data_IF_382884954592
#
_entry.id   IF_382884954592
#
_cell.length_a   1.000
_cell.length_b   1.000
_cell.length_c   1.000
_cell.angle_alpha   90.00
_cell.angle_beta   90.00
_cell.angle_gamma   90.00
#
_symmetry.space_group_name_H-M   'P 1'
#
loop_
_entity.id
_entity.type
_entity.pdbx_description
1 polymer ?
2 non-polymer ?
3 non-polymer ?
4 water ?
#
# COMPACT_ATOMS: atom_id res chain seq x y z
N UNK A 17 -14.50 -24.64 11.79
CA UNK A 17 -13.25 -23.86 11.60
C UNK A 17 -13.46 -22.69 10.63
N UNK A 18 -13.98 -21.55 11.13
CA UNK A 18 -14.39 -20.40 10.32
C UNK A 18 -13.25 -19.69 9.58
N UNK A 19 -13.59 -19.04 8.47
CA UNK A 19 -12.60 -18.34 7.62
C UNK A 19 -13.03 -16.91 7.27
N UNK A 20 -12.05 -16.07 6.95
CA UNK A 20 -12.29 -14.70 6.50
C UNK A 20 -11.92 -14.57 5.03
N UNK A 21 -12.86 -14.06 4.24
CA UNK A 21 -12.64 -13.80 2.82
C UNK A 21 -12.21 -12.36 2.61
N UNK A 22 -10.97 -12.17 2.14
CA UNK A 22 -10.42 -10.82 1.90
C UNK A 22 -10.47 -10.48 0.40
N UNK A 23 -10.92 -9.27 0.08
CA UNK A 23 -11.13 -8.87 -1.30
C UNK A 23 -10.49 -7.51 -1.59
N UNK A 24 -9.52 -7.49 -2.50
CA UNK A 24 -9.06 -6.24 -3.09
C UNK A 24 -9.56 -6.13 -4.51
N UNK A 25 -10.74 -5.53 -4.65
CA UNK A 25 -11.44 -5.48 -5.92
C UNK A 25 -11.03 -4.24 -6.72
N UNK A 26 -9.80 -4.27 -7.24
CA UNK A 26 -9.25 -3.16 -8.02
C UNK A 26 -9.95 -2.94 -9.35
N UNK A 27 -9.49 -1.91 -10.08
CA UNK A 27 -10.13 -1.51 -11.34
C UNK A 27 -9.97 -2.54 -12.45
N UNK A 28 -8.76 -3.11 -12.56
CA UNK A 28 -8.44 -4.05 -13.62
C UNK A 28 -8.68 -5.52 -13.25
N UNK A 29 -8.58 -5.83 -11.96
CA UNK A 29 -8.68 -7.22 -11.46
C UNK A 29 -9.39 -7.35 -10.11
N UNK A 30 -9.65 -8.58 -9.68
CA UNK A 30 -10.19 -8.86 -8.35
C UNK A 30 -9.34 -9.90 -7.62
N UNK A 31 -8.47 -9.42 -6.73
CA UNK A 31 -7.63 -10.29 -5.90
C UNK A 31 -8.43 -10.73 -4.67
N UNK A 32 -8.12 -11.91 -4.14
CA UNK A 32 -8.79 -12.41 -2.94
C UNK A 32 -7.94 -13.40 -2.15
N UNK A 33 -8.18 -13.46 -0.84
CA UNK A 33 -7.50 -14.39 0.04
C UNK A 33 -8.50 -15.00 1.01
N UNK A 34 -8.29 -16.26 1.35
CA UNK A 34 -9.13 -16.93 2.35
C UNK A 34 -8.26 -17.32 3.53
N UNK A 35 -8.34 -16.51 4.58
CA UNK A 35 -7.54 -16.72 5.80
C UNK A 35 -8.33 -17.51 6.83
N UNK A 36 -7.65 -18.46 7.46
CA UNK A 36 -8.21 -19.20 8.58
C UNK A 36 -8.21 -18.29 9.81
N UNK A 37 -9.30 -18.32 10.59
CA UNK A 37 -9.42 -17.48 11.79
C UNK A 37 -8.46 -17.93 12.90
N UNK A 38 -8.33 -19.25 13.05
CA UNK A 38 -7.52 -19.84 14.12
C UNK A 38 -6.02 -19.56 14.01
N UNK A 39 -5.53 -19.39 12.78
CA UNK A 39 -4.10 -19.25 12.53
C UNK A 39 -3.73 -17.91 11.88
N UNK A 40 -4.73 -17.28 11.23
CA UNK A 40 -4.52 -16.07 10.43
C UNK A 40 -3.61 -16.31 9.23
N UNK A 41 -3.57 -17.56 8.78
CA UNK A 41 -2.76 -17.94 7.62
C UNK A 41 -3.63 -18.24 6.41
N UNK A 42 -3.08 -18.02 5.23
CA UNK A 42 -3.81 -18.16 3.97
C UNK A 42 -4.05 -19.63 3.61
N UNK A 43 -5.31 -20.01 3.50
CA UNK A 43 -5.68 -21.34 3.01
C UNK A 43 -5.77 -21.33 1.49
N UNK A 44 -6.26 -20.22 0.93
CA UNK A 44 -6.46 -20.09 -0.51
C UNK A 44 -6.29 -18.63 -0.92
N UNK A 45 -5.69 -18.42 -2.09
CA UNK A 45 -5.56 -17.08 -2.68
C UNK A 45 -5.67 -17.18 -4.19
N UNK A 46 -6.31 -16.18 -4.80
CA UNK A 46 -6.48 -16.15 -6.24
C UNK A 46 -6.50 -14.75 -6.85
N UNK A 47 -6.93 -14.67 -8.10
CA UNK A 47 -7.04 -13.41 -8.83
C UNK A 47 -7.92 -13.56 -10.08
N UNK A 48 -8.83 -12.59 -10.28
CA UNK A 48 -9.64 -12.51 -11.49
C UNK A 48 -9.16 -11.32 -12.32
N UNK A 49 -8.18 -11.57 -13.19
CA UNK A 49 -7.49 -10.52 -13.93
C UNK A 49 -8.11 -10.25 -15.30
N UNK A 50 -7.81 -9.08 -15.87
CA UNK A 50 -8.34 -8.65 -17.16
C UNK A 50 -9.84 -8.53 -17.15
N UNK A 51 -10.37 -7.79 -16.19
CA UNK A 51 -11.81 -7.67 -15.95
C UNK A 51 -12.53 -6.91 -17.06
N UNK A 52 -13.72 -7.40 -17.41
CA UNK A 52 -14.60 -6.82 -18.44
C UNK A 52 -14.11 -6.98 -19.89
N UNK A 53 -12.79 -7.10 -20.08
CA UNK A 53 -12.21 -7.34 -21.40
C UNK A 53 -12.69 -8.70 -21.92
N UNK A 54 -12.88 -8.78 -23.24
CA UNK A 54 -13.39 -9.98 -23.91
C UNK A 54 -13.13 -11.27 -23.11
N UNK A 55 -11.84 -11.55 -22.88
CA UNK A 55 -11.42 -12.72 -22.12
C UNK A 55 -10.99 -12.40 -20.68
N UNK A 56 -11.91 -12.60 -19.74
CA UNK A 56 -11.62 -12.51 -18.31
C UNK A 56 -11.40 -13.92 -17.76
N UNK A 57 -10.41 -14.07 -16.88
CA UNK A 57 -10.06 -15.38 -16.34
C UNK A 57 -9.87 -15.37 -14.82
N UNK A 58 -9.99 -16.56 -14.22
CA UNK A 58 -9.85 -16.74 -12.78
C UNK A 58 -8.71 -17.72 -12.48
N UNK A 59 -7.68 -17.24 -11.80
CA UNK A 59 -6.52 -18.07 -11.45
C UNK A 59 -6.38 -18.28 -9.94
N UNK A 60 -6.80 -19.45 -9.48
CA UNK A 60 -6.77 -19.78 -8.05
C UNK A 60 -5.54 -20.63 -7.74
N UNK A 61 -4.68 -20.11 -6.86
CA UNK A 61 -3.41 -20.75 -6.48
C UNK A 61 -2.39 -20.85 -7.63
N UNK A 62 -2.81 -20.38 -8.81
CA UNK A 62 -1.98 -20.39 -10.01
C UNK A 62 -1.89 -21.73 -10.73
N UNK A 63 -2.94 -22.53 -10.62
CA UNK A 63 -2.96 -23.87 -11.22
C UNK A 63 -3.63 -23.95 -12.59
N UNK A 64 -4.73 -23.21 -12.76
CA UNK A 64 -5.48 -23.21 -14.03
C UNK A 64 -6.32 -21.95 -14.19
N UNK A 65 -5.88 -21.02 -15.07
CA UNK A 65 -6.68 -19.85 -15.40
C UNK A 65 -7.93 -20.21 -16.21
N UNK A 66 -9.06 -20.36 -15.52
CA UNK A 66 -10.34 -20.70 -16.16
C UNK A 66 -10.98 -19.45 -16.77
N UNK A 67 -11.04 -19.43 -18.09
CA UNK A 67 -11.52 -18.25 -18.85
C UNK A 67 -13.01 -17.97 -18.68
N UNK A 68 -13.37 -17.29 -17.59
CA UNK A 68 -14.75 -16.85 -17.36
C UNK A 68 -15.04 -15.57 -18.15
N UNK A 69 -14.87 -15.66 -19.46
CA UNK A 69 -14.97 -14.52 -20.38
C UNK A 69 -16.37 -13.93 -20.46
N UNK A 70 -16.47 -12.72 -21.00
CA UNK A 70 -17.76 -12.06 -21.28
C UNK A 70 -18.50 -11.68 -19.98
N UNK A 71 -17.75 -11.50 -18.90
CA UNK A 71 -18.33 -11.33 -17.56
C UNK A 71 -17.81 -10.10 -16.81
N UNK A 72 -18.61 -9.63 -15.85
CA UNK A 72 -18.28 -8.46 -15.03
C UNK A 72 -17.95 -8.82 -13.57
N UNK A 73 -17.94 -7.81 -12.70
CA UNK A 73 -17.60 -7.96 -11.28
C UNK A 73 -18.53 -8.89 -10.50
N UNK A 74 -19.82 -8.84 -10.82
CA UNK A 74 -20.86 -9.60 -10.11
C UNK A 74 -20.73 -11.11 -10.33
N UNK A 75 -20.32 -11.50 -11.54
CA UNK A 75 -20.20 -12.92 -11.91
C UNK A 75 -18.79 -13.47 -11.68
N UNK A 76 -17.79 -12.59 -11.72
CA UNK A 76 -16.41 -12.98 -11.41
C UNK A 76 -16.28 -13.40 -9.94
N UNK A 77 -16.98 -12.67 -9.07
CA UNK A 77 -17.06 -13.03 -7.65
C UNK A 77 -17.95 -14.24 -7.43
N UNK A 78 -18.93 -14.42 -8.32
CA UNK A 78 -19.79 -15.61 -8.32
C UNK A 78 -19.05 -16.84 -8.84
N UNK A 79 -17.97 -16.60 -9.60
CA UNK A 79 -17.08 -17.66 -10.06
C UNK A 79 -16.12 -18.08 -8.94
N UNK A 80 -15.65 -17.11 -8.18
CA UNK A 80 -14.81 -17.36 -6.99
C UNK A 80 -15.63 -18.05 -5.91
N UNK A 81 -16.88 -17.61 -5.73
CA UNK A 81 -17.77 -18.17 -4.71
C UNK A 81 -18.12 -19.64 -4.96
N UNK A 82 -18.26 -20.01 -6.24
CA UNK A 82 -18.56 -21.39 -6.63
C UNK A 82 -17.36 -22.29 -6.32
N UNK A 83 -16.16 -21.75 -6.53
CA UNK A 83 -14.92 -22.48 -6.27
C UNK A 83 -14.65 -22.63 -4.78
N UNK A 84 -15.23 -21.75 -3.96
CA UNK A 84 -15.19 -21.89 -2.53
C UNK A 84 -16.07 -23.05 -2.09
N UNK A 85 -17.21 -23.21 -2.75
CA UNK A 85 -18.12 -24.32 -2.48
C UNK A 85 -17.59 -25.65 -3.04
N UNK A 86 -16.80 -25.56 -4.11
CA UNK A 86 -16.10 -26.73 -4.65
C UNK A 86 -15.13 -27.32 -3.64
N UNK A 87 -14.57 -26.47 -2.78
CA UNK A 87 -13.67 -26.90 -1.72
C UNK A 87 -14.35 -26.95 -0.34
N UNK A 88 -15.68 -27.03 -0.36
CA UNK A 88 -16.51 -27.06 0.86
C UNK A 88 -16.09 -25.98 1.87
N UNK A 89 -15.91 -24.77 1.37
CA UNK A 89 -15.36 -23.68 2.16
C UNK A 89 -16.37 -22.54 2.29
N UNK A 90 -17.42 -22.59 1.48
CA UNK A 90 -18.47 -21.56 1.46
C UNK A 90 -19.19 -21.47 2.80
N UNK A 91 -19.59 -22.62 3.33
CA UNK A 91 -20.35 -22.69 4.59
C UNK A 91 -19.54 -22.17 5.78
N UNK A 92 -18.22 -22.05 5.58
CA UNK A 92 -17.32 -21.68 6.66
C UNK A 92 -16.91 -20.19 6.67
N UNK A 93 -17.40 -19.43 5.69
CA UNK A 93 -17.10 -18.00 5.58
C UNK A 93 -17.89 -17.18 6.61
N UNK A 94 -17.24 -16.85 7.72
CA UNK A 94 -17.87 -16.07 8.79
C UNK A 94 -17.84 -14.57 8.53
N UNK A 95 -16.80 -14.12 7.82
CA UNK A 95 -16.56 -12.69 7.61
C UNK A 95 -16.01 -12.42 6.21
N UNK A 96 -16.37 -11.27 5.66
CA UNK A 96 -15.79 -10.80 4.41
C UNK A 96 -15.15 -9.42 4.62
N UNK A 97 -13.89 -9.29 4.21
CA UNK A 97 -13.17 -8.03 4.32
C UNK A 97 -12.94 -7.39 2.96
N UNK A 98 -13.30 -6.12 2.85
CA UNK A 98 -13.10 -5.38 1.61
C UNK A 98 -12.03 -4.31 1.77
N UNK A 99 -11.05 -4.33 0.88
CA UNK A 99 -10.03 -3.29 0.84
C UNK A 99 -10.61 -2.10 0.08
N UNK A 100 -10.61 -0.93 0.71
CA UNK A 100 -11.06 0.30 0.09
C UNK A 100 -9.87 1.23 -0.07
N UNK A 101 -9.77 1.85 -1.24
CA UNK A 101 -8.65 2.73 -1.57
C UNK A 101 -8.71 4.07 -0.83
N UNK A 102 -9.86 4.74 -0.88
CA UNK A 102 -9.98 6.08 -0.33
C UNK A 102 -11.15 6.20 0.62
N UNK A 103 -10.85 6.57 1.86
CA UNK A 103 -11.89 6.76 2.88
C UNK A 103 -12.31 8.21 3.03
N UNK A 104 -11.52 9.12 2.49
CA UNK A 104 -11.73 10.55 2.68
C UNK A 104 -11.51 10.92 4.13
N UNK A 105 -12.23 11.94 4.60
CA UNK A 105 -12.15 12.34 6.00
C UNK A 105 -13.14 11.58 6.86
N UNK A 106 -14.10 10.92 6.20
CA UNK A 106 -15.23 10.27 6.88
C UNK A 106 -14.88 9.00 7.66
N UNK A 107 -13.79 8.33 7.26
CA UNK A 107 -13.42 7.04 7.84
C UNK A 107 -12.07 7.06 8.55
N UNK A 108 -12.09 6.81 9.85
CA UNK A 108 -10.85 6.86 10.64
C UNK A 108 -10.42 5.47 11.11
N UNK A 109 -11.36 4.53 11.10
CA UNK A 109 -11.09 3.14 11.44
C UNK A 109 -11.93 2.20 10.57
N UNK A 110 -11.63 0.91 10.62
CA UNK A 110 -12.39 -0.09 9.88
C UNK A 110 -13.80 -0.21 10.45
N UNK A 111 -14.77 -0.48 9.59
CA UNK A 111 -16.17 -0.53 10.00
C UNK A 111 -16.91 -1.76 9.46
N UNK A 112 -17.97 -2.15 10.17
CA UNK A 112 -18.93 -3.13 9.67
C UNK A 112 -19.77 -2.46 8.58
N UNK A 113 -19.90 -3.12 7.44
CA UNK A 113 -20.58 -2.51 6.28
C UNK A 113 -22.11 -2.53 6.40
N UNK A 114 -22.69 -1.34 6.49
CA UNK A 114 -24.13 -1.14 6.46
C UNK A 114 -24.44 -0.21 5.28
N UNK A 115 -25.73 0.09 5.08
CA UNK A 115 -26.13 0.99 3.99
C UNK A 115 -25.51 2.38 4.16
N UNK A 116 -25.52 2.88 5.39
CA UNK A 116 -24.88 4.15 5.73
C UNK A 116 -23.42 4.19 5.28
N UNK A 117 -22.70 3.10 5.52
CA UNK A 117 -21.28 2.99 5.15
C UNK A 117 -21.11 3.00 3.64
N UNK A 118 -21.95 2.25 2.93
CA UNK A 118 -21.95 2.24 1.47
C UNK A 118 -22.12 3.65 0.93
N UNK A 119 -23.06 4.41 1.51
CA UNK A 119 -23.29 5.80 1.13
C UNK A 119 -22.06 6.67 1.30
N UNK A 120 -21.45 6.57 2.49
CA UNK A 120 -20.27 7.36 2.81
C UNK A 120 -19.06 7.05 1.94
N UNK A 121 -18.93 5.79 1.53
CA UNK A 121 -17.89 5.38 0.58
C UNK A 121 -18.19 6.02 -0.78
N UNK A 122 -19.47 6.01 -1.15
CA UNK A 122 -19.94 6.60 -2.40
C UNK A 122 -19.77 8.13 -2.42
N UNK A 123 -19.84 8.73 -1.24
CA UNK A 123 -19.63 10.18 -1.07
C UNK A 123 -18.19 10.62 -1.36
N UNK A 124 -17.22 9.90 -0.81
CA UNK A 124 -15.80 10.23 -0.98
C UNK A 124 -15.20 9.65 -2.26
N UNK A 125 -15.99 8.83 -2.96
CA UNK A 125 -15.55 8.17 -4.19
C UNK A 125 -15.01 9.08 -5.30
N UNK A 126 -15.55 10.32 -5.44
CA UNK A 126 -14.92 11.25 -6.40
C UNK A 126 -13.40 11.42 -6.25
N UNK A 127 -12.88 11.21 -5.04
CA UNK A 127 -11.45 11.37 -4.76
C UNK A 127 -10.57 10.23 -5.34
N UNK A 128 -11.18 9.07 -5.53
CA UNK A 128 -10.50 7.94 -6.18
C UNK A 128 -11.45 7.26 -7.17
N UNK A 129 -11.68 7.90 -8.33
CA UNK A 129 -12.69 7.47 -9.29
C UNK A 129 -12.42 6.08 -9.88
N UNK A 130 -11.15 5.77 -10.14
CA UNK A 130 -10.77 4.47 -10.68
C UNK A 130 -10.99 3.35 -9.66
N UNK A 131 -10.45 3.55 -8.46
CA UNK A 131 -10.41 2.51 -7.43
C UNK A 131 -11.70 2.33 -6.63
N UNK A 132 -12.25 3.42 -6.10
CA UNK A 132 -13.40 3.34 -5.20
C UNK A 132 -14.65 2.71 -5.80
N UNK A 133 -14.96 3.06 -7.05
CA UNK A 133 -16.14 2.51 -7.71
C UNK A 133 -15.97 1.03 -8.00
N UNK A 134 -14.73 0.61 -8.25
CA UNK A 134 -14.40 -0.80 -8.39
C UNK A 134 -14.56 -1.54 -7.06
N UNK A 135 -14.21 -0.87 -5.96
CA UNK A 135 -14.37 -1.43 -4.62
C UNK A 135 -15.83 -1.63 -4.25
N UNK A 136 -16.66 -0.67 -4.64
CA UNK A 136 -18.10 -0.71 -4.38
C UNK A 136 -18.80 -1.81 -5.19
N UNK A 137 -18.29 -2.07 -6.39
CA UNK A 137 -18.80 -3.16 -7.23
C UNK A 137 -18.62 -4.49 -6.52
N UNK A 138 -17.42 -4.68 -5.95
CA UNK A 138 -17.09 -5.87 -5.17
C UNK A 138 -17.87 -6.00 -3.88
N UNK A 139 -18.23 -4.87 -3.26
CA UNK A 139 -19.03 -4.87 -2.04
C UNK A 139 -20.45 -5.35 -2.34
N UNK A 140 -21.05 -4.82 -3.40
CA UNK A 140 -22.37 -5.25 -3.84
C UNK A 140 -22.41 -6.73 -4.18
N UNK A 141 -21.40 -7.19 -4.93
CA UNK A 141 -21.28 -8.61 -5.29
C UNK A 141 -21.26 -9.49 -4.04
N UNK A 142 -20.29 -9.26 -3.16
CA UNK A 142 -20.17 -10.03 -1.93
C UNK A 142 -21.43 -9.91 -1.07
N UNK A 143 -22.08 -8.75 -1.10
CA UNK A 143 -23.36 -8.56 -0.40
C UNK A 143 -24.47 -9.41 -1.00
N UNK A 144 -24.51 -9.48 -2.33
CA UNK A 144 -25.49 -10.29 -3.04
C UNK A 144 -25.28 -11.80 -2.78
N UNK A 145 -24.06 -12.27 -3.06
CA UNK A 145 -23.73 -13.69 -2.99
C UNK A 145 -23.64 -14.22 -1.55
N UNK A 146 -23.25 -13.35 -0.62
CA UNK A 146 -23.23 -13.68 0.80
C UNK A 146 -23.99 -12.60 1.57
N UNK A 147 -25.32 -12.74 1.72
CA UNK A 147 -26.11 -11.75 2.46
C UNK A 147 -26.10 -11.95 3.96
N UNK A 148 -26.00 -13.20 4.40
CA UNK A 148 -26.02 -13.51 5.83
C UNK A 148 -24.60 -13.60 6.43
N UNK A 149 -23.65 -12.92 5.79
CA UNK A 149 -22.28 -12.89 6.28
C UNK A 149 -21.86 -11.45 6.60
N UNK A 150 -21.40 -11.23 7.83
CA UNK A 150 -20.89 -9.93 8.25
C UNK A 150 -19.76 -9.47 7.35
N UNK A 151 -19.84 -8.23 6.88
CA UNK A 151 -18.81 -7.70 6.01
C UNK A 151 -18.22 -6.41 6.56
N UNK A 152 -16.90 -6.31 6.43
CA UNK A 152 -16.11 -5.21 6.99
C UNK A 152 -15.43 -4.41 5.86
N UNK A 153 -15.41 -3.09 6.02
CA UNK A 153 -14.69 -2.22 5.10
C UNK A 153 -13.41 -1.72 5.76
N UNK A 154 -12.28 -2.03 5.15
CA UNK A 154 -10.98 -1.56 5.61
C UNK A 154 -10.43 -0.56 4.59
N UNK A 155 -10.10 0.63 5.06
CA UNK A 155 -9.72 1.76 4.19
C UNK A 155 -8.22 1.99 4.20
N UNK A 156 -7.68 2.37 3.04
CA UNK A 156 -6.23 2.49 2.86
C UNK A 156 -5.70 3.85 3.30
N UNK A 157 -6.60 4.71 3.77
CA UNK A 157 -6.24 6.07 4.19
C UNK A 157 -6.40 6.28 5.70
N UNK A 158 -7.26 5.47 6.33
CA UNK A 158 -7.74 5.73 7.69
C UNK A 158 -6.66 5.86 8.77
N UNK A 159 -5.52 5.18 8.59
CA UNK A 159 -4.42 5.26 9.54
C UNK A 159 -3.81 6.66 9.56
N UNK A 160 -3.80 7.29 8.40
CA UNK A 160 -3.16 8.60 8.22
C UNK A 160 -4.07 9.76 8.64
N UNK A 161 -5.25 9.43 9.14
CA UNK A 161 -6.23 10.45 9.54
C UNK A 161 -5.86 11.18 10.83
N UNK A 162 -4.84 10.69 11.52
CA UNK A 162 -4.36 11.32 12.76
C UNK A 162 -3.43 12.50 12.47
N UNK A 163 -3.17 12.77 11.20
CA UNK A 163 -2.35 13.92 10.77
C UNK A 163 -2.97 15.25 11.17
N UNK A 164 -2.16 16.13 11.74
CA UNK A 164 -2.54 17.50 12.07
C UNK A 164 -2.62 18.35 10.80
N UNK A 165 -3.44 19.43 10.81
CA UNK A 165 -3.67 20.19 9.57
C UNK A 165 -2.40 20.70 8.88
N UNK A 166 -1.41 21.10 9.67
CA UNK A 166 -0.12 21.56 9.15
C UNK A 166 0.63 20.46 8.39
N UNK A 167 0.21 19.22 8.63
CA UNK A 167 0.81 18.07 7.97
C UNK A 167 0.07 17.71 6.69
N UNK A 168 -1.22 18.05 6.63
CA UNK A 168 -2.04 17.63 5.49
C UNK A 168 -2.56 18.76 4.59
N UNK A 169 -2.34 20.01 4.98
CA UNK A 169 -2.75 21.14 4.13
C UNK A 169 -1.74 21.39 3.01
N UNK A 170 -2.25 21.61 1.80
CA UNK A 170 -1.41 22.12 0.74
C UNK A 170 -1.44 23.65 0.79
N UNK A 171 -0.41 24.28 0.22
CA UNK A 171 -0.33 25.74 0.18
C UNK A 171 -1.19 26.34 -0.90
N UNK A 172 -2.41 25.86 -1.03
CA UNK A 172 -3.36 26.35 -2.01
C UNK A 172 -4.40 27.25 -1.33
N UNK A 173 -5.20 27.98 -2.12
CA UNK A 173 -6.32 28.72 -1.53
C UNK A 173 -7.19 27.82 -0.65
N UNK A 174 -7.53 28.30 0.54
CA UNK A 174 -8.28 27.55 1.55
C UNK A 174 -9.56 26.90 1.02
N UNK A 175 -10.20 27.53 0.03
CA UNK A 175 -11.44 27.05 -0.57
C UNK A 175 -11.30 25.67 -1.19
N UNK A 176 -10.16 25.40 -1.81
CA UNK A 176 -9.89 24.09 -2.39
C UNK A 176 -9.93 22.97 -1.35
N UNK A 177 -9.63 23.32 -0.10
CA UNK A 177 -9.70 22.36 1.00
C UNK A 177 -11.10 22.21 1.59
N UNK A 178 -11.74 23.33 1.90
CA UNK A 178 -13.00 23.33 2.66
C UNK A 178 -14.21 22.82 1.86
N UNK A 179 -14.30 23.21 0.59
CA UNK A 179 -15.46 22.84 -0.23
C UNK A 179 -15.20 21.62 -1.13
N UNK A 180 -13.98 21.50 -1.65
CA UNK A 180 -13.64 20.44 -2.60
C UNK A 180 -12.95 19.21 -1.98
N UNK A 181 -12.30 19.40 -0.83
CA UNK A 181 -11.67 18.31 -0.10
C UNK A 181 -10.22 18.03 -0.47
N UNK A 182 -9.55 19.01 -1.08
CA UNK A 182 -8.14 18.86 -1.47
C UNK A 182 -7.20 18.99 -0.27
N UNK A 183 -6.64 17.84 0.12
CA UNK A 183 -5.65 17.75 1.20
C UNK A 183 -4.81 16.49 1.06
N UNK A 184 -3.87 16.29 1.98
CA UNK A 184 -3.09 15.07 2.02
C UNK A 184 -3.89 13.99 2.74
N UNK A 185 -4.03 12.85 2.08
CA UNK A 185 -4.71 11.71 2.70
C UNK A 185 -3.71 10.61 3.05
N UNK A 186 -2.81 10.31 2.10
CA UNK A 186 -1.81 9.28 2.29
C UNK A 186 -2.37 7.90 2.01
N UNK A 187 -1.50 6.96 1.69
CA UNK A 187 -1.94 5.59 1.36
C UNK A 187 -1.02 4.54 1.97
N UNK A 188 -1.30 3.27 1.70
CA UNK A 188 -0.63 2.14 2.36
C UNK A 188 -0.91 2.12 3.87
N UNK A 189 -2.02 2.74 4.28
CA UNK A 189 -2.39 2.86 5.68
C UNK A 189 -2.36 1.54 6.42
N UNK A 190 -3.03 0.53 5.84
CA UNK A 190 -3.13 -0.81 6.42
C UNK A 190 -1.75 -1.43 6.59
N UNK A 191 -0.91 -1.31 5.57
CA UNK A 191 0.47 -1.75 5.64
C UNK A 191 1.24 -1.00 6.72
N UNK A 192 1.14 0.33 6.73
CA UNK A 192 1.82 1.16 7.71
C UNK A 192 1.35 0.90 9.13
N UNK A 193 0.05 0.64 9.27
CA UNK A 193 -0.54 0.29 10.55
C UNK A 193 -0.04 -1.08 11.02
N UNK A 194 -0.09 -2.07 10.13
CA UNK A 194 0.37 -3.42 10.45
C UNK A 194 1.83 -3.43 10.88
N UNK A 195 2.69 -2.89 10.02
CA UNK A 195 4.13 -2.90 10.23
C UNK A 195 4.51 -2.17 11.52
N UNK A 196 3.91 -1.00 11.75
CA UNK A 196 4.16 -0.25 12.97
C UNK A 196 3.82 -1.08 14.22
N UNK A 197 2.66 -1.74 14.21
CA UNK A 197 2.24 -2.61 15.32
C UNK A 197 3.30 -3.68 15.60
N UNK A 198 3.75 -4.32 14.53
CA UNK A 198 4.77 -5.38 14.61
C UNK A 198 6.11 -4.87 15.12
N UNK A 199 6.45 -3.63 14.79
CA UNK A 199 7.69 -3.00 15.22
C UNK A 199 7.78 -2.83 16.73
N UNK A 200 6.67 -2.49 17.37
CA UNK A 200 6.66 -2.30 18.82
C UNK A 200 7.09 -3.57 19.54
N UNK A 201 6.58 -4.71 19.07
CA UNK A 201 6.95 -5.99 19.65
C UNK A 201 8.39 -6.38 19.29
N UNK A 202 8.72 -6.30 18.00
CA UNK A 202 10.06 -6.66 17.53
C UNK A 202 11.16 -5.83 18.20
N UNK A 203 10.97 -4.51 18.27
CA UNK A 203 11.97 -3.61 18.85
C UNK A 203 11.85 -3.47 20.38
N UNK A 204 10.84 -4.11 20.96
CA UNK A 204 10.53 -4.03 22.40
C UNK A 204 10.39 -2.57 22.88
N UNK A 205 9.54 -1.81 22.18
CA UNK A 205 9.31 -0.41 22.49
C UNK A 205 7.97 -0.20 23.17
N UNK A 206 7.81 0.96 23.80
CA UNK A 206 6.55 1.39 24.35
C UNK A 206 5.79 2.21 23.29
N UNK A 207 4.68 1.66 22.81
CA UNK A 207 3.85 2.34 21.81
C UNK A 207 3.57 3.80 22.17
N UNK A 208 3.12 4.03 23.41
CA UNK A 208 2.79 5.37 23.90
C UNK A 208 3.95 6.36 23.94
N UNK A 209 5.18 5.84 23.86
CA UNK A 209 6.38 6.67 23.89
C UNK A 209 7.41 6.21 22.84
N UNK A 210 7.09 6.41 21.56
CA UNK A 210 7.92 5.92 20.46
C UNK A 210 7.80 6.77 19.22
N UNK A 211 8.84 6.72 18.38
CA UNK A 211 8.83 7.35 17.07
C UNK A 211 9.45 6.43 16.04
N UNK A 212 8.68 6.09 15.01
CA UNK A 212 9.12 5.20 13.96
C UNK A 212 8.98 5.84 12.59
N UNK A 213 9.87 5.46 11.67
CA UNK A 213 9.69 5.75 10.25
C UNK A 213 9.51 4.41 9.53
N UNK A 214 8.44 4.29 8.76
CA UNK A 214 8.19 3.06 8.02
C UNK A 214 8.27 3.32 6.52
N UNK A 215 9.21 2.66 5.87
CA UNK A 215 9.38 2.78 4.42
C UNK A 215 8.75 1.59 3.71
N UNK A 216 7.53 1.79 3.22
CA UNK A 216 6.87 0.79 2.40
C UNK A 216 7.32 0.94 0.95
N UNK A 217 8.25 0.10 0.53
CA UNK A 217 8.79 0.16 -0.83
C UNK A 217 8.37 -1.09 -1.60
N UNK A 218 7.66 -0.88 -2.70
CA UNK A 218 7.22 -2.00 -3.54
C UNK A 218 6.46 -1.52 -4.76
N UNK A 219 5.23 -2.03 -4.89
CA UNK A 219 4.27 -1.60 -5.91
C UNK A 219 4.30 -0.08 -6.07
N UNK A 220 3.59 0.61 -5.18
CA UNK A 220 3.81 2.02 -4.95
C UNK A 220 4.80 2.11 -3.81
N UNK A 221 5.32 3.31 -3.58
CA UNK A 221 6.27 3.52 -2.51
C UNK A 221 5.82 4.69 -1.65
N UNK A 222 5.83 4.51 -0.33
CA UNK A 222 5.44 5.57 0.61
C UNK A 222 6.16 5.47 1.95
N UNK A 223 6.31 6.61 2.60
CA UNK A 223 6.94 6.72 3.91
C UNK A 223 5.88 7.19 4.91
N UNK A 224 5.96 6.69 6.14
CA UNK A 224 5.08 7.17 7.20
C UNK A 224 5.85 7.38 8.48
N UNK A 225 5.61 8.54 9.11
CA UNK A 225 6.15 8.84 10.43
C UNK A 225 5.10 8.46 11.46
N UNK A 226 5.42 7.47 12.28
CA UNK A 226 4.51 7.01 13.31
C UNK A 226 5.00 7.45 14.68
N UNK A 227 4.27 8.38 15.28
CA UNK A 227 4.63 8.90 16.58
C UNK A 227 3.63 8.44 17.62
N UNK A 228 4.15 7.80 18.66
CA UNK A 228 3.36 7.25 19.75
C UNK A 228 2.14 6.45 19.29
N UNK A 229 2.34 5.64 18.25
CA UNK A 229 1.27 4.82 17.68
C UNK A 229 0.37 5.49 16.65
N UNK A 230 0.61 6.77 16.40
CA UNK A 230 -0.20 7.54 15.44
C UNK A 230 0.60 8.00 14.22
N UNK A 231 -0.03 7.92 13.05
CA UNK A 231 0.52 8.46 11.82
C UNK A 231 0.48 9.99 11.90
N UNK A 232 1.65 10.62 11.84
CA UNK A 232 1.76 12.08 11.96
C UNK A 232 2.23 12.76 10.68
N UNK A 233 2.83 11.98 9.79
CA UNK A 233 3.25 12.48 8.47
C UNK A 233 3.43 11.30 7.53
N UNK A 234 3.07 11.48 6.27
CA UNK A 234 3.18 10.44 5.26
C UNK A 234 3.52 10.99 3.88
N UNK A 235 4.26 10.20 3.10
CA UNK A 235 4.83 10.62 1.82
C UNK A 235 3.81 10.93 0.72
N UNK A 236 2.81 10.06 0.57
CA UNK A 236 1.80 10.24 -0.49
C UNK A 236 0.85 11.37 -0.17
N UNK A 237 0.20 11.91 -1.20
CA UNK A 237 -0.66 13.07 -1.04
C UNK A 237 -2.15 12.81 -1.15
N UNK A 238 -2.82 13.61 -1.97
CA UNK A 238 -4.23 13.39 -2.26
C UNK A 238 -4.37 12.14 -3.13
N UNK A 239 -3.50 12.05 -4.13
CA UNK A 239 -3.38 10.87 -4.97
C UNK A 239 -2.12 10.08 -4.58
N UNK A 240 -2.07 8.78 -4.93
CA UNK A 240 -0.86 7.99 -4.64
C UNK A 240 0.37 8.47 -5.42
N UNK A 241 0.26 9.62 -6.08
CA UNK A 241 1.30 10.11 -6.97
C UNK A 241 2.42 10.90 -6.27
N UNK A 242 2.07 11.67 -5.24
CA UNK A 242 3.06 12.49 -4.53
C UNK A 242 4.03 11.64 -3.72
N UNK A 243 5.22 12.17 -3.48
CA UNK A 243 6.18 11.55 -2.58
C UNK A 243 7.39 10.94 -3.27
N UNK A 244 7.64 9.67 -2.96
CA UNK A 244 8.78 8.94 -3.52
C UNK A 244 8.59 8.69 -5.01
N UNK A 245 9.70 8.63 -5.74
CA UNK A 245 9.70 8.12 -7.10
C UNK A 245 9.42 6.62 -7.00
N UNK A 246 8.64 6.10 -7.93
CA UNK A 246 8.18 4.71 -7.83
C UNK A 246 8.47 3.89 -9.09
N UNK A 247 7.78 2.76 -9.24
CA UNK A 247 7.97 1.89 -10.40
C UNK A 247 7.70 2.64 -11.69
N UNK A 248 6.48 3.14 -11.82
CA UNK A 248 6.08 3.92 -12.99
C UNK A 248 5.56 5.31 -12.62
N UNK A 249 5.54 5.62 -11.31
CA UNK A 249 5.10 6.93 -10.83
C UNK A 249 6.29 7.85 -10.57
N UNK A 250 6.13 9.12 -10.95
CA UNK A 250 7.22 10.12 -10.91
C UNK A 250 7.63 10.52 -9.50
N UNK A 251 6.67 10.54 -8.58
CA UNK A 251 6.90 11.05 -7.23
C UNK A 251 6.81 12.56 -7.20
N UNK A 252 7.51 13.17 -6.24
CA UNK A 252 7.57 14.62 -6.12
C UNK A 252 8.05 15.27 -7.42
N UNK A 253 7.21 16.14 -7.97
CA UNK A 253 7.57 16.86 -9.18
C UNK A 253 7.13 18.33 -9.11
N UNK A 254 8.04 19.21 -9.54
CA UNK A 254 7.81 20.65 -9.66
C UNK A 254 6.62 20.90 -10.58
N UNK A 255 5.59 21.58 -10.06
CA UNK A 255 4.43 21.93 -10.87
C UNK A 255 4.79 22.93 -11.97
N UNK A 256 5.74 23.81 -11.68
CA UNK A 256 6.24 24.76 -12.66
C UNK A 256 6.91 24.07 -13.83
N UNK A 257 7.62 22.98 -13.54
CA UNK A 257 8.27 22.16 -14.57
C UNK A 257 7.23 21.44 -15.40
N UNK A 258 6.15 21.03 -14.76
CA UNK A 258 5.05 20.35 -15.46
C UNK A 258 4.33 21.30 -16.41
N UNK A 259 4.01 22.49 -15.89
CA UNK A 259 3.35 23.53 -16.67
C UNK A 259 4.22 23.98 -17.84
N UNK A 260 5.53 23.97 -17.62
CA UNK A 260 6.52 24.30 -18.65
C UNK A 260 6.47 23.25 -19.77
N UNK A 261 6.47 21.98 -19.39
CA UNK A 261 6.38 20.86 -20.34
C UNK A 261 5.11 20.97 -21.18
N UNK A 262 3.97 21.20 -20.51
CA UNK A 262 2.68 21.37 -21.18
C UNK A 262 2.69 22.50 -22.23
N UNK A 263 3.54 23.50 -22.02
CA UNK A 263 3.69 24.62 -22.96
C UNK A 263 4.65 24.26 -24.08
N UNK A 264 5.81 23.73 -23.70
CA UNK A 264 6.91 23.45 -24.63
C UNK A 264 6.59 22.36 -25.66
N UNK A 265 5.90 21.30 -25.22
CA UNK A 265 5.51 20.21 -26.13
C UNK A 265 4.01 20.20 -26.49
N UNK A 266 3.25 21.09 -25.86
CA UNK A 266 1.82 21.24 -26.16
C UNK A 266 0.97 20.04 -25.77
N UNK A 267 1.20 19.52 -24.57
CA UNK A 267 0.45 18.36 -24.07
C UNK A 267 -0.62 18.78 -23.08
N UNK A 268 -1.76 18.08 -23.13
CA UNK A 268 -2.87 18.32 -22.21
C UNK A 268 -2.51 17.80 -20.81
N UNK A 269 -3.21 18.30 -19.79
CA UNK A 269 -3.04 17.79 -18.43
C UNK A 269 -3.33 16.30 -18.37
N UNK A 270 -4.26 15.85 -19.22
CA UNK A 270 -4.64 14.46 -19.35
C UNK A 270 -3.47 13.61 -19.85
N UNK A 271 -2.73 14.15 -20.82
CA UNK A 271 -1.53 13.49 -21.35
C UNK A 271 -0.51 13.25 -20.24
N UNK A 272 -0.23 14.30 -19.46
CA UNK A 272 0.83 14.29 -18.45
C UNK A 272 0.48 13.39 -17.27
N UNK A 273 -0.79 13.37 -16.87
CA UNK A 273 -1.27 12.49 -15.81
C UNK A 273 -1.02 11.02 -16.16
N UNK A 274 -1.18 10.71 -17.45
CA UNK A 274 -0.89 9.38 -17.99
C UNK A 274 0.62 9.13 -18.07
N UNK A 275 1.39 10.17 -18.41
CA UNK A 275 2.85 10.11 -18.46
C UNK A 275 3.44 9.87 -17.07
N UNK A 276 2.90 10.58 -16.08
CA UNK A 276 3.40 10.52 -14.71
C UNK A 276 3.01 9.21 -13.98
N UNK A 277 1.87 8.62 -14.38
CA UNK A 277 1.42 7.34 -13.82
C UNK A 277 2.05 6.10 -14.46
N UNK A 278 2.18 6.12 -15.79
CA UNK A 278 2.51 4.92 -16.54
C UNK A 278 3.90 4.91 -17.19
N UNK A 279 4.37 6.08 -17.61
CA UNK A 279 5.65 6.20 -18.33
C UNK A 279 6.82 6.68 -17.48
N UNK A 280 6.55 7.01 -16.21
CA UNK A 280 7.53 7.70 -15.37
C UNK A 280 8.22 6.79 -14.35
N UNK A 281 8.87 7.39 -13.36
CA UNK A 281 9.54 6.67 -12.28
C UNK A 281 10.81 5.97 -12.69
N UNK A 282 11.01 4.77 -12.16
CA UNK A 282 12.16 3.93 -12.50
C UNK A 282 12.18 3.61 -13.98
N UNK A 283 11.02 3.23 -14.50
CA UNK A 283 10.84 2.96 -15.93
C UNK A 283 11.29 4.16 -16.77
N UNK A 284 10.92 5.36 -16.34
CA UNK A 284 11.20 6.59 -17.07
C UNK A 284 12.68 6.97 -17.18
N UNK A 285 13.40 6.88 -16.07
CA UNK A 285 14.81 7.26 -16.05
C UNK A 285 15.68 6.21 -16.74
N UNK A 286 15.41 4.94 -16.45
CA UNK A 286 16.16 3.84 -17.04
C UNK A 286 15.82 3.64 -18.51
N UNK A 287 14.55 3.81 -18.85
CA UNK A 287 14.05 3.52 -20.20
C UNK A 287 14.06 2.03 -20.48
N UNK A 288 14.16 1.23 -19.42
CA UNK A 288 14.34 -0.21 -19.54
C UNK A 288 13.24 -0.99 -18.84
N UNK A 289 13.16 -0.85 -17.50
CA UNK A 289 12.17 -1.60 -16.73
C UNK A 289 11.69 -0.85 -15.49
N UNK A 290 10.49 -1.21 -15.02
CA UNK A 290 9.98 -0.73 -13.76
C UNK A 290 10.30 -1.72 -12.64
N UNK A 291 10.83 -2.88 -13.03
CA UNK A 291 11.19 -3.93 -12.07
C UNK A 291 12.61 -3.74 -11.54
N UNK A 292 12.76 -3.81 -10.21
CA UNK A 292 14.05 -3.68 -9.55
C UNK A 292 15.08 -4.74 -9.94
N UNK A 293 14.67 -6.01 -9.88
CA UNK A 293 15.57 -7.15 -10.20
C UNK A 293 16.23 -7.00 -11.57
N UNK A 294 15.49 -6.46 -12.53
CA UNK A 294 16.02 -6.18 -13.86
C UNK A 294 17.03 -5.04 -13.82
N UNK A 295 16.68 -3.96 -13.12
CA UNK A 295 17.53 -2.77 -13.02
C UNK A 295 18.79 -3.00 -12.19
N UNK A 296 18.66 -3.84 -11.16
CA UNK A 296 19.79 -4.23 -10.32
C UNK A 296 20.80 -5.02 -11.14
N UNK A 297 20.29 -5.96 -11.95
CA UNK A 297 21.12 -6.70 -12.89
C UNK A 297 21.70 -5.79 -13.97
N UNK A 298 20.87 -4.89 -14.50
CA UNK A 298 21.28 -3.96 -15.55
C UNK A 298 22.48 -3.10 -15.14
N UNK A 299 22.43 -2.56 -13.93
CA UNK A 299 23.54 -1.79 -13.37
C UNK A 299 24.79 -2.66 -13.20
N UNK A 300 24.60 -3.86 -12.63
CA UNK A 300 25.68 -4.83 -12.44
C UNK A 300 26.38 -5.16 -13.77
N UNK A 301 25.72 -4.81 -14.88
CA UNK A 301 26.27 -5.04 -16.21
C UNK A 301 26.50 -3.73 -16.99
N UNK A 302 26.93 -2.71 -16.25
CA UNK A 302 27.41 -1.44 -16.84
C UNK A 302 26.38 -0.55 -17.51
N UNK A 303 25.14 -0.63 -17.06
CA UNK A 303 24.08 0.25 -17.57
C UNK A 303 23.96 1.48 -16.66
N UNK A 304 24.27 2.65 -17.21
CA UNK A 304 24.33 3.88 -16.43
C UNK A 304 22.95 4.41 -16.05
N UNK A 305 21.99 4.33 -16.98
CA UNK A 305 20.64 4.84 -16.75
C UNK A 305 19.84 4.03 -15.75
N UNK A 306 20.11 2.73 -15.66
CA UNK A 306 19.51 1.90 -14.63
C UNK A 306 20.15 2.20 -13.27
N UNK A 307 21.46 2.44 -13.27
CA UNK A 307 22.19 2.85 -12.06
C UNK A 307 21.68 4.20 -11.57
N UNK A 308 21.49 5.14 -12.50
CA UNK A 308 20.98 6.47 -12.17
C UNK A 308 19.59 6.41 -11.57
N UNK A 309 18.71 5.60 -12.17
CA UNK A 309 17.34 5.43 -11.70
C UNK A 309 17.31 4.93 -10.26
N UNK A 310 18.15 3.94 -9.94
CA UNK A 310 18.26 3.41 -8.58
C UNK A 310 18.83 4.46 -7.62
N UNK A 311 19.94 5.09 -8.03
CA UNK A 311 20.56 6.16 -7.24
C UNK A 311 19.57 7.28 -6.90
N UNK A 312 18.77 7.67 -7.89
CA UNK A 312 17.71 8.66 -7.70
C UNK A 312 16.65 8.12 -6.74
N UNK A 313 16.22 6.89 -6.99
CA UNK A 313 15.24 6.19 -6.16
C UNK A 313 15.66 6.18 -4.70
N UNK A 314 16.87 5.70 -4.45
CA UNK A 314 17.45 5.65 -3.10
C UNK A 314 17.52 7.04 -2.47
N UNK A 315 17.93 8.03 -3.25
CA UNK A 315 18.09 9.39 -2.76
C UNK A 315 16.78 9.99 -2.26
N UNK A 316 15.71 9.81 -3.03
CA UNK A 316 14.40 10.38 -2.68
C UNK A 316 13.80 9.71 -1.45
N UNK A 317 14.08 8.42 -1.28
CA UNK A 317 13.68 7.68 -0.08
C UNK A 317 14.44 8.23 1.12
N UNK A 318 15.74 8.40 0.95
CA UNK A 318 16.61 8.94 1.99
C UNK A 318 16.17 10.34 2.38
N UNK A 319 15.70 11.10 1.39
CA UNK A 319 15.22 12.46 1.60
C UNK A 319 13.96 12.47 2.45
N UNK A 320 13.01 11.59 2.11
CA UNK A 320 11.74 11.51 2.81
C UNK A 320 11.79 10.82 4.19
N UNK A 321 12.71 9.88 4.36
CA UNK A 321 12.88 9.23 5.67
C UNK A 321 13.38 10.25 6.68
N UNK A 322 14.39 11.02 6.28
CA UNK A 322 14.94 12.07 7.12
C UNK A 322 13.92 13.18 7.29
N UNK A 323 13.24 13.54 6.21
CA UNK A 323 12.17 14.54 6.23
C UNK A 323 11.08 14.24 7.26
N UNK A 324 10.54 13.03 7.20
CA UNK A 324 9.47 12.60 8.09
C UNK A 324 9.90 12.47 9.55
N UNK A 325 11.20 12.29 9.79
CA UNK A 325 11.75 12.22 11.14
C UNK A 325 11.47 13.49 11.94
N UNK A 326 11.29 14.61 11.24
CA UNK A 326 11.01 15.91 11.86
C UNK A 326 9.73 15.89 12.68
N UNK A 327 8.75 15.09 12.26
CA UNK A 327 7.48 14.99 12.96
C UNK A 327 7.54 14.05 14.16
N UNK A 328 8.76 13.70 14.57
CA UNK A 328 8.94 12.88 15.77
C UNK A 328 9.73 13.64 16.82
N UNK A 329 9.40 13.39 18.08
CA UNK A 329 10.15 13.93 19.20
C UNK A 329 11.45 13.15 19.36
N UNK A 330 11.43 11.89 18.92
CA UNK A 330 12.58 10.97 19.01
C UNK A 330 12.50 9.92 17.90
N UNK A 331 13.65 9.54 17.36
CA UNK A 331 13.71 8.51 16.32
C UNK A 331 14.26 7.20 16.88
N UNK A 332 13.37 6.23 17.03
CA UNK A 332 13.74 4.91 17.54
C UNK A 332 13.98 3.91 16.43
N UNK A 333 13.11 3.91 15.43
CA UNK A 333 13.20 2.90 14.37
C UNK A 333 12.92 3.35 12.95
N UNK A 334 13.76 2.87 12.03
CA UNK A 334 13.43 2.88 10.62
C UNK A 334 13.11 1.45 10.22
N UNK A 335 11.96 1.27 9.56
CA UNK A 335 11.50 -0.07 9.20
C UNK A 335 11.25 -0.16 7.69
N UNK A 336 11.90 -1.13 7.06
CA UNK A 336 11.71 -1.41 5.64
C UNK A 336 10.67 -2.50 5.45
N UNK A 337 9.81 -2.30 4.46
CA UNK A 337 8.71 -3.23 4.20
C UNK A 337 8.19 -3.12 2.75
N UNK A 338 7.44 -4.12 2.31
CA UNK A 338 6.98 -4.18 0.92
C UNK A 338 7.95 -4.95 0.05
N UNK A 339 7.54 -5.21 -1.19
CA UNK A 339 8.31 -6.04 -2.13
C UNK A 339 9.80 -5.71 -2.20
N UNK A 340 10.09 -4.44 -2.48
CA UNK A 340 11.46 -3.96 -2.60
C UNK A 340 12.10 -3.87 -1.22
N UNK A 341 11.32 -3.45 -0.23
CA UNK A 341 11.81 -3.27 1.13
C UNK A 341 12.28 -4.55 1.80
N UNK A 342 11.54 -5.63 1.58
CA UNK A 342 11.80 -6.92 2.22
C UNK A 342 12.91 -7.74 1.55
N UNK A 343 13.11 -7.50 0.25
CA UNK A 343 13.94 -8.37 -0.58
C UNK A 343 15.24 -7.75 -1.10
N UNK A 344 15.26 -6.43 -1.28
CA UNK A 344 16.43 -5.77 -1.87
C UNK A 344 17.51 -5.47 -0.84
N UNK A 345 18.55 -6.30 -0.82
CA UNK A 345 19.72 -6.10 0.02
C UNK A 345 20.44 -4.79 -0.34
N UNK A 346 20.52 -4.52 -1.63
CA UNK A 346 21.17 -3.33 -2.16
C UNK A 346 20.51 -2.03 -1.71
N UNK A 347 19.26 -1.83 -2.15
CA UNK A 347 18.50 -0.60 -1.87
C UNK A 347 18.50 -0.25 -0.38
N UNK A 348 18.20 -1.24 0.47
CA UNK A 348 18.20 -1.04 1.92
C UNK A 348 19.53 -0.42 2.39
N UNK A 349 20.64 -0.95 1.87
CA UNK A 349 21.96 -0.51 2.32
C UNK A 349 22.31 0.88 1.79
N UNK A 350 22.06 1.11 0.51
CA UNK A 350 22.30 2.42 -0.10
C UNK A 350 21.49 3.51 0.62
N UNK A 351 20.25 3.20 0.96
CA UNK A 351 19.41 4.10 1.76
C UNK A 351 20.03 4.38 3.14
N UNK A 352 20.44 3.33 3.84
CA UNK A 352 20.99 3.48 5.19
C UNK A 352 22.33 4.22 5.19
N UNK A 353 23.18 3.91 4.21
CA UNK A 353 24.47 4.61 4.06
C UNK A 353 24.27 6.09 3.79
N UNK A 354 23.17 6.40 3.11
CA UNK A 354 22.75 7.78 2.84
C UNK A 354 22.31 8.51 4.11
N UNK A 355 21.93 7.75 5.14
CA UNK A 355 21.41 8.33 6.37
C UNK A 355 22.40 8.21 7.53
N UNK A 356 23.69 8.14 7.20
CA UNK A 356 24.74 8.13 8.22
C UNK A 356 24.60 9.32 9.16
N UNK A 357 24.00 10.38 8.65
CA UNK A 357 23.76 11.62 9.40
C UNK A 357 22.87 11.39 10.63
N UNK A 358 21.93 10.45 10.51
CA UNK A 358 21.05 10.10 11.62
C UNK A 358 21.71 9.14 12.61
N UNK A 359 22.96 8.77 12.33
CA UNK A 359 23.73 7.92 13.22
C UNK A 359 23.46 6.44 13.02
N UNK A 360 23.17 6.05 11.79
CA UNK A 360 22.89 4.65 11.45
C UNK A 360 24.17 3.90 11.10
N UNK A 361 24.41 2.78 11.79
CA UNK A 361 25.42 1.80 11.37
C UNK A 361 24.73 0.47 11.08
N UNK A 362 24.98 -0.05 9.88
CA UNK A 362 24.29 -1.24 9.35
C UNK A 362 25.10 -2.55 9.43
N UNK A 363 24.55 -3.54 10.12
CA UNK A 363 25.11 -4.89 10.14
C UNK A 363 24.85 -5.59 8.81
N UNK A 364 25.89 -5.68 7.97
CA UNK A 364 25.76 -6.19 6.61
C UNK A 364 25.58 -7.72 6.56
N UNK A 365 26.06 -8.40 7.59
CA UNK A 365 25.76 -9.83 7.75
C UNK A 365 24.26 -10.03 7.91
N UNK A 366 23.63 -9.20 8.74
CA UNK A 366 22.18 -9.25 8.96
C UNK A 366 21.39 -8.72 7.76
N UNK A 367 21.95 -7.75 7.05
CA UNK A 367 21.30 -7.22 5.85
C UNK A 367 21.32 -8.21 4.68
N UNK A 368 22.31 -9.10 4.69
CA UNK A 368 22.45 -10.15 3.67
C UNK A 368 21.25 -11.07 3.61
N UNK A 369 20.76 -11.48 4.78
CA UNK A 369 19.70 -12.50 4.93
C UNK A 369 18.49 -12.25 4.03
N UNK A 370 18.00 -13.31 3.35
CA UNK A 370 16.83 -13.21 2.49
C UNK A 370 15.53 -13.08 3.29
N UNK A 371 14.42 -12.86 2.60
CA UNK A 371 13.14 -12.58 3.25
C UNK A 371 12.59 -13.70 4.13
N UNK A 372 13.00 -14.94 3.87
CA UNK A 372 12.62 -16.10 4.67
C UNK A 372 12.92 -15.94 6.16
N UNK A 373 13.83 -15.02 6.48
CA UNK A 373 14.19 -14.72 7.86
C UNK A 373 13.19 -13.77 8.53
N UNK A 374 12.16 -13.37 7.78
CA UNK A 374 11.01 -12.64 8.30
C UNK A 374 11.37 -11.35 9.02
N UNK A 375 10.84 -11.20 10.23
CA UNK A 375 11.06 -10.00 11.02
C UNK A 375 12.45 -10.03 11.66
N UNK A 376 13.32 -9.15 11.19
CA UNK A 376 14.74 -9.16 11.56
C UNK A 376 15.31 -7.76 11.76
N UNK A 377 16.20 -7.63 12.75
CA UNK A 377 17.01 -6.42 12.93
C UNK A 377 18.15 -6.44 11.90
N UNK A 378 18.49 -5.27 11.33
CA UNK A 378 19.56 -5.21 10.33
C UNK A 378 20.65 -4.17 10.61
N UNK A 379 20.51 -3.45 11.73
CA UNK A 379 21.51 -2.48 12.14
C UNK A 379 22.37 -3.03 13.27
N UNK A 380 23.65 -2.67 13.28
CA UNK A 380 24.59 -3.09 14.33
C UNK A 380 24.34 -2.34 15.64
N UNK A 381 25.07 -2.72 16.68
CA UNK A 381 24.88 -2.15 18.03
C UNK A 381 25.21 -0.66 18.20
N UNK A 382 26.36 -0.18 17.67
CA UNK A 382 26.72 1.24 17.80
C UNK A 382 25.71 2.23 17.18
N UNK A 383 24.76 1.71 16.40
CA UNK A 383 23.74 2.54 15.76
C UNK A 383 22.87 3.27 16.78
N UNK A 384 22.63 4.55 16.52
CA UNK A 384 21.75 5.36 17.35
C UNK A 384 20.28 5.15 17.00
N UNK A 385 20.03 4.49 15.87
CA UNK A 385 18.67 4.16 15.42
C UNK A 385 18.59 2.71 14.96
N UNK A 386 17.57 1.99 15.44
CA UNK A 386 17.37 0.59 15.08
C UNK A 386 16.72 0.47 13.70
N UNK A 387 17.42 -0.20 12.78
CA UNK A 387 16.84 -0.57 11.49
C UNK A 387 16.35 -2.01 11.53
N UNK A 388 15.26 -2.27 10.83
CA UNK A 388 14.65 -3.60 10.81
C UNK A 388 13.85 -3.85 9.53
N UNK A 389 13.71 -5.13 9.19
CA UNK A 389 12.84 -5.54 8.10
C UNK A 389 11.60 -6.20 8.71
N UNK A 390 10.43 -5.72 8.34
CA UNK A 390 9.18 -6.35 8.74
C UNK A 390 8.34 -6.61 7.49
N UNK A 391 8.11 -7.90 7.17
CA UNK A 391 7.21 -8.25 6.08
C UNK A 391 5.80 -7.72 6.33
N UNK A 392 5.24 -7.02 5.35
CA UNK A 392 3.89 -6.48 5.48
C UNK A 392 2.85 -7.54 5.16
N UNK A 393 1.74 -7.51 5.90
CA UNK A 393 0.66 -8.46 5.72
C UNK A 393 -0.69 -7.75 5.80
N UNK A 394 -1.10 -7.17 4.67
CA UNK A 394 -2.37 -6.44 4.59
C UNK A 394 -3.56 -7.38 4.79
N UNK A 395 -3.46 -8.58 4.22
CA UNK A 395 -4.45 -9.63 4.41
C UNK A 395 -4.68 -9.98 5.89
N UNK A 396 -3.59 -10.17 6.64
CA UNK A 396 -3.68 -10.46 8.08
C UNK A 396 -4.28 -9.31 8.88
N UNK A 397 -3.96 -8.07 8.50
CA UNK A 397 -4.49 -6.90 9.18
C UNK A 397 -5.98 -6.73 8.89
N UNK A 398 -6.37 -6.98 7.64
CA UNK A 398 -7.78 -6.94 7.27
C UNK A 398 -8.58 -8.00 8.04
N UNK A 399 -8.02 -9.20 8.14
CA UNK A 399 -8.63 -10.28 8.91
C UNK A 399 -8.79 -9.90 10.38
N UNK A 400 -7.72 -9.40 10.99
CA UNK A 400 -7.74 -9.02 12.42
C UNK A 400 -8.79 -7.95 12.73
N UNK A 401 -8.94 -6.99 11.83
CA UNK A 401 -9.98 -5.99 11.95
C UNK A 401 -11.36 -6.64 11.90
N UNK A 402 -11.52 -7.57 10.96
CA UNK A 402 -12.79 -8.27 10.76
C UNK A 402 -13.14 -9.18 11.93
N UNK A 403 -12.14 -9.89 12.46
CA UNK A 403 -12.34 -10.75 13.63
C UNK A 403 -12.77 -9.90 14.84
N UNK A 404 -12.10 -8.77 15.03
CA UNK A 404 -12.43 -7.83 16.09
C UNK A 404 -13.86 -7.31 15.92
N UNK A 405 -14.18 -6.83 14.73
CA UNK A 405 -15.53 -6.35 14.42
C UNK A 405 -16.55 -7.49 14.43
N UNK A 406 -16.07 -8.72 14.37
CA UNK A 406 -16.92 -9.91 14.43
C UNK A 406 -17.57 -10.11 15.77
N UNK A 407 -16.85 -9.75 16.83
CA UNK A 407 -17.36 -9.84 18.22
C UNK A 407 -18.37 -8.74 18.59
N UNK A 408 -18.40 -7.68 17.79
CA UNK A 408 -19.29 -6.54 18.01
C UNK A 408 -20.73 -6.90 17.62
N UNK A 409 -21.71 -6.22 18.20
CA UNK A 409 -23.12 -6.43 17.89
C UNK A 409 -23.82 -5.17 17.36
N UNK A 410 -24.03 -5.14 16.04
CA UNK A 410 -24.71 -4.02 15.37
C UNK A 410 -26.12 -4.42 14.93
X LIG B 1 -20.64 8.62 10.02
X LIG B 1 -20.96 7.50 10.87
X LIG B 1 -19.17 8.57 9.61
X LIG B 1 -18.92 7.34 8.93
X LIG C 1 27.89 11.47 13.57
X LIG C 1 26.56 11.33 14.06
X LIG C 1 27.98 11.01 12.11
X LIG C 1 29.33 10.70 11.77
X LIG D 1 4.39 -4.94 -5.61
X LIG D 1 5.35 -5.43 -4.41
X LIG D 1 5.05 -4.60 -3.19
X LIG D 1 5.25 -6.94 -4.33
X LIG D 1 6.82 -5.05 -4.96
X LIG D 1 7.43 -5.80 -6.01
X LIG D 1 8.81 -5.21 -6.32
X LIG D 1 9.82 -5.82 -5.51
X LIG D 1 9.18 -5.42 -7.78
X LIG D 1 9.40 -4.16 -8.40
X LIG D 1 10.47 -6.24 -7.74
X LIG D 1 11.44 -5.77 -8.66
X LIG D 1 10.97 -6.12 -6.30
X LIG D 1 11.65 -7.36 -5.88
X LIG D 1 13.07 -7.39 -5.78
X LIG D 1 13.69 -8.54 -5.40
X LIG D 1 12.98 -9.65 -5.12
X LIG D 1 11.59 -9.63 -5.21
X LIG D 1 10.94 -8.46 -5.61
X LIG D 1 13.77 -6.38 -6.03
X LIG D 1 13.61 -10.78 -4.73
#
# INVERSE_FOLDING_TARGET
MRGSHHHHHHGMASNEFPVVLVINCGSSSIKFSVLDVATCDVLMAGIADGMNTENAFLSINGDKPINLAHSNYEDALKAIAFELEKRDLTDSVALIGHRIAHGGELFTQSVIITDEIIDNIRRVSPLAPLHNYANLSGIDAARHLFPAVRQVAVFDTSFHQTLAPEAYLYGLPWEYFSSLGVRRYGFHGTSHRYVSRRAYELLDLDEKDSGLIVAHLGNGASICAVRNGQSVDTSMGMTPLEGLMMGTRSGDVDFGAMAWIAKETGQTLSDLERVVNKESGLLGISGLSSDLRVLEKAWHEGHERARLAIKTFVHRIARHIAGHAASLHRLDGIIFTGGIGENSVLIRQLVIEHLGVLGLTLDVEMNKQPNSHGERIISANPSQVICAVIPTNEEKMIALDAIHLGNVKAPVEFA
EDO C1 O1 C2 O2
EDO C1 O1 C2 O2
C5P O3P P O1P O2P O5' C5' C4' O4' C3' O3' C2' O2' C1' N1 C2 N3 C4 C5 C6 O2 N4
#
